data_IF_604035769334
#
_entry.id   IF_604035769334
#
_cell.length_a   1.000
_cell.length_b   1.000
_cell.length_c   1.000
_cell.angle_alpha   90.00
_cell.angle_beta   90.00
_cell.angle_gamma   90.00
#
_symmetry.space_group_name_H-M   'P 1'
#
loop_
_entity.id
_entity.type
_entity.pdbx_description
1 polymer ?
#
# COMPACT_ATOMS: atom_id res chain seq x y z
N UNK A 1 -13.46 -27.89 27.12
CA UNK A 1 -12.47 -27.68 26.11
C UNK A 1 -13.06 -27.38 24.95
N UNK A 2 -14.12 -28.40 24.31
CA UNK A 2 -15.12 -27.97 23.44
C UNK A 2 -15.15 -26.56 23.28
N UNK A 3 -16.33 -25.96 24.34
CA UNK A 3 -16.73 -24.94 24.57
C UNK A 3 -15.55 -23.45 24.23
N UNK A 4 -14.60 -23.65 24.40
CA UNK A 4 -13.65 -22.79 24.27
C UNK A 4 -12.95 -22.63 23.10
N UNK A 5 -12.93 -23.58 22.11
CA UNK A 5 -12.63 -23.57 20.67
C UNK A 5 -13.71 -23.38 19.64
N UNK A 6 -14.78 -23.67 20.32
CA UNK A 6 -16.25 -22.81 19.34
C UNK A 6 -16.13 -21.61 19.98
N UNK A 7 -15.80 -21.07 21.13
CA UNK A 7 -15.74 -19.79 21.23
C UNK A 7 -15.17 -18.82 20.37
N UNK A 8 -13.67 -19.57 20.06
CA UNK A 8 -12.80 -18.84 19.12
C UNK A 8 -13.26 -18.87 17.65
N UNK A 9 -13.93 -20.03 17.28
CA UNK A 9 -14.57 -20.25 15.58
C UNK A 9 -15.97 -18.90 15.69
N UNK A 10 -16.58 -18.90 16.57
CA UNK A 10 -17.13 -17.90 16.26
C UNK A 10 -16.74 -16.16 16.60
N UNK A 11 -15.79 -16.36 17.64
CA UNK A 11 -15.48 -14.51 17.61
C UNK A 11 -14.58 -14.15 16.60
N UNK A 12 -13.66 -15.05 15.98
CA UNK A 12 -13.09 -15.06 14.30
C UNK A 12 -14.02 -15.26 13.19
N UNK A 13 -14.60 -16.36 12.87
CA UNK A 13 -15.26 -16.83 11.41
C UNK A 13 -17.16 -16.00 11.45
N UNK A 14 -17.95 -15.95 12.70
CA UNK A 14 -18.54 -15.24 12.76
C UNK A 14 -18.73 -13.69 12.68
N UNK A 15 -17.75 -13.65 13.54
CA UNK A 15 -18.04 -11.92 13.77
C UNK A 15 -16.48 -10.95 13.21
N UNK A 16 -14.96 -11.65 13.44
CA UNK A 16 -14.08 -10.37 12.81
C UNK A 16 -13.70 -10.49 11.59
N UNK A 17 -14.47 -11.76 10.66
CA UNK A 17 -14.18 -12.59 9.26
C UNK A 17 -15.50 -12.02 8.21
N UNK A 18 -16.24 -11.78 9.11
CA UNK A 18 -17.94 -11.50 8.40
C UNK A 18 -17.53 -9.93 7.31
N UNK A 19 -16.45 -8.83 7.67
CA UNK A 19 -16.23 -8.26 6.24
C UNK A 19 -15.76 -8.63 5.28
N UNK A 20 -14.89 -9.65 5.32
CA UNK A 20 -13.90 -10.43 4.07
C UNK A 20 -14.49 -11.62 3.47
N UNK A 21 -15.46 -11.71 4.58
CA UNK A 21 -16.36 -13.00 3.28
C UNK A 21 -17.51 -12.46 2.86
N UNK A 22 -17.92 -11.19 3.34
CA UNK A 22 -18.55 -10.24 1.90
C UNK A 22 -17.73 -9.80 0.80
N UNK A 23 -17.02 -9.39 1.20
CA UNK A 23 -15.81 -8.95 -0.01
C UNK A 23 -15.69 -10.39 -0.90
N UNK A 24 -15.51 -11.59 -0.43
CA UNK A 24 -15.14 -12.89 -1.44
C UNK A 24 -16.83 -13.07 -1.82
N UNK A 25 -17.85 -13.09 -1.42
CA UNK A 25 -19.23 -13.16 -2.26
C UNK A 25 -19.09 -12.37 -3.20
N UNK A 26 -18.75 -11.56 -3.67
CA UNK A 26 -18.34 -10.31 -4.94
C UNK A 26 -18.04 -10.93 -5.56
N UNK A 27 -16.93 -11.81 -5.63
CA UNK A 27 -16.22 -12.43 -6.65
C UNK A 27 -16.86 -13.25 -7.88
N UNK A 28 -17.50 -13.78 -7.76
CA UNK A 28 -19.22 -14.20 -9.05
C UNK A 28 -19.69 -12.99 -9.54
N UNK A 29 -19.92 -11.96 -9.06
CA UNK A 29 -20.61 -10.49 -9.14
C UNK A 29 -19.80 -9.53 -10.48
N UNK A 30 -18.89 -9.72 -9.40
CA UNK A 30 -18.35 -8.20 -9.69
C UNK A 30 -16.48 -8.64 -9.59
N UNK A 31 -15.51 -8.47 -10.06
CA UNK A 31 -14.00 -8.51 -9.98
C UNK A 31 -13.28 -7.13 -9.30
N UNK A 32 -14.38 -6.21 -10.20
CA UNK A 32 -14.05 -4.75 -9.08
C UNK A 32 -14.17 -4.87 -7.49
N UNK A 33 -15.41 -5.31 -7.87
CA UNK A 33 -15.74 -5.04 -5.76
C UNK A 33 -15.51 -5.88 -5.06
N UNK A 34 -15.13 -7.25 -5.68
CA UNK A 34 -14.14 -8.51 -4.83
C UNK A 34 -12.74 -7.89 -4.80
N UNK A 35 -11.76 -6.63 -5.56
CA UNK A 35 -11.05 -6.37 -5.10
C UNK A 35 -10.88 -5.05 -4.71
N UNK A 36 -11.61 -4.35 -4.05
CA UNK A 36 -11.95 -3.26 -3.05
C UNK A 36 -10.95 -2.87 -2.26
N UNK A 37 -10.45 -3.44 -1.51
CA UNK A 37 -8.80 -3.32 -0.63
C UNK A 37 -7.96 -3.05 -1.72
N UNK A 38 -7.89 -3.82 -2.88
CA UNK A 38 -6.19 -3.79 -3.34
C UNK A 38 -6.63 -2.60 -4.24
N UNK A 39 -7.62 -1.84 -4.47
CA UNK A 39 -7.61 -0.47 -5.71
C UNK A 39 -7.85 0.58 -3.84
N UNK A 40 -7.74 0.52 -3.12
CA UNK A 40 -7.25 1.57 -1.26
C UNK A 40 -6.37 1.48 -1.60
N UNK A 41 -5.16 0.47 -1.52
CA UNK A 41 -3.95 0.06 -1.31
C UNK A 41 -2.91 0.88 -2.73
N UNK A 42 -3.88 0.14 -3.78
CA UNK A 42 -2.97 1.32 -4.97
C UNK A 42 -2.99 2.44 -5.34
N UNK A 43 -4.19 3.23 -4.68
CA UNK A 43 -4.37 4.33 -4.75
C UNK A 43 -3.37 5.31 -3.13
N UNK A 44 -3.34 4.88 -2.39
CA UNK A 44 -2.40 5.08 -1.17
C UNK A 44 -0.88 5.36 -1.65
N UNK A 45 -0.80 3.94 -2.47
CA UNK A 45 0.88 3.99 -2.73
C UNK A 45 1.22 5.12 -4.23
N UNK A 46 0.49 4.98 -5.25
CA UNK A 46 0.38 6.01 -6.05
C UNK A 46 0.26 7.46 -5.88
N UNK A 47 -0.53 7.85 -4.70
CA UNK A 47 -0.37 9.09 -3.56
C UNK A 47 0.83 8.98 -3.04
N UNK A 48 1.60 8.20 -2.24
CA UNK A 48 2.39 8.46 -2.11
C UNK A 48 3.99 8.81 -2.90
N UNK A 49 3.71 7.80 -4.10
CA UNK A 49 4.79 8.20 -5.25
C UNK A 49 4.70 10.04 -5.83
N UNK A 50 3.40 10.24 -6.26
CA UNK A 50 3.04 11.32 -6.72
C UNK A 50 3.63 12.44 -5.92
N UNK A 51 3.69 12.16 -3.93
CA UNK A 51 4.04 13.28 -2.91
C UNK A 51 5.93 13.64 -2.79
N UNK A 52 6.37 12.16 -3.14
CA UNK A 52 7.88 11.86 -2.84
C UNK A 52 8.11 12.61 -4.34
N UNK A 53 7.82 12.03 -5.48
CA UNK A 53 8.17 12.48 -6.55
C UNK A 53 8.19 14.42 -6.64
N UNK A 54 7.39 14.91 -5.74
CA UNK A 54 7.26 16.33 -5.98
C UNK A 54 8.16 16.93 -5.13
N UNK A 55 8.23 16.44 -3.59
CA UNK A 55 9.54 16.60 -2.84
C UNK A 55 10.61 16.77 -3.30
N UNK A 56 10.86 15.73 -4.24
CA UNK A 56 12.64 15.26 -4.84
C UNK A 56 13.20 16.47 -5.85
N UNK A 57 11.53 16.60 -6.20
CA UNK A 57 11.56 18.33 -7.43
C UNK A 57 11.97 19.76 -6.61
N UNK A 58 11.03 19.94 -5.48
CA UNK A 58 11.46 21.25 -4.84
C UNK A 58 13.37 21.23 -4.45
N UNK A 59 13.63 19.97 -3.49
CA UNK A 59 14.66 19.99 -3.24
C UNK A 59 15.53 20.09 -4.44
N UNK A 60 15.59 19.63 -5.38
CA UNK A 60 16.45 19.64 -6.54
C UNK A 60 16.30 21.59 -7.00
N UNK A 61 15.27 22.10 -7.12
CA UNK A 61 14.99 23.33 -7.73
C UNK A 61 15.47 24.86 -6.19
N UNK A 62 15.52 24.38 -4.93
CA UNK A 62 16.01 25.13 -4.51
C UNK A 62 17.58 25.55 -3.40
N UNK A 63 18.49 24.70 -5.31
CA UNK A 63 19.82 24.74 -4.98
C UNK A 63 20.64 24.65 -3.85
N UNK A 64 20.09 24.14 -3.16
CA UNK A 64 20.78 23.72 -1.40
C UNK A 64 21.66 22.43 -1.86
N UNK A 65 21.83 21.71 -2.41
CA UNK A 65 22.91 20.13 -2.77
C UNK A 65 23.60 21.11 -3.40
N UNK A 66 24.92 20.78 -2.97
CA UNK A 66 26.50 20.89 -3.52
C UNK A 66 26.49 19.74 -4.66
N UNK A 67 25.99 19.76 -5.87
CA UNK A 67 26.59 18.96 -6.50
C UNK A 67 27.70 19.06 -7.27
N UNK A 68 29.03 19.26 -6.76
CA UNK A 68 30.01 18.84 -7.43
C UNK A 68 30.79 17.98 -7.60
N UNK A 69 30.96 17.54 -8.73
CA UNK A 69 30.95 16.01 -8.87
C UNK A 69 33.24 16.41 -8.90
N UNK A 70 33.78 15.47 -8.34
CA UNK A 70 34.74 15.21 -8.06
C UNK A 70 35.41 14.28 -9.63
N UNK A 71 35.61 14.63 -10.33
CA UNK A 71 36.46 14.02 -11.76
C UNK A 71 37.62 13.93 -11.42
N UNK A 72 37.92 12.57 -11.12
CA UNK A 72 39.69 12.62 -11.69
C UNK A 72 40.11 13.00 -12.94
N UNK A 73 40.37 13.49 -13.35
CA UNK A 73 41.14 14.01 -14.87
C UNK A 73 42.04 12.40 -15.01
N UNK A 74 41.51 11.06 -15.49
CA UNK A 74 42.26 10.37 -15.65
C UNK A 74 43.11 10.36 -17.04
N UNK A 75 42.82 11.46 -17.60
CA UNK A 75 43.59 11.31 -19.39
C UNK A 75 43.99 12.63 -19.26
N UNK A 76 44.56 13.49 -18.71
CA UNK A 76 45.52 14.83 -18.61
C UNK A 76 46.84 14.14 -18.91
#
# INVERSE_FOLDING_TARGET
>A
MKAFFEGIETLFVDYLFWPWDTLRALEPKTWFGANFINWIFMIVVAVAIVYWCKQLKLHADNNEEDTSSTAHSFLN
#
